data_IF_319187538262
#
_entry.id   IF_319187538262
#
_cell.length_a   1.000
_cell.length_b   1.000
_cell.length_c   1.000
_cell.angle_alpha   90.00
_cell.angle_beta   90.00
_cell.angle_gamma   90.00
#
_symmetry.space_group_name_H-M   'P 1'
#
loop_
_entity.id
_entity.type
_entity.pdbx_description
1 polymer ?
#
# COMPACT_ATOMS: atom_id res chain seq x y z
N UNK A 1 16.35 25.82 -17.06
CA UNK A 1 15.99 25.74 -16.23
C UNK A 1 15.61 27.32 -15.08
N UNK A 2 14.41 27.77 -14.78
CA UNK A 2 14.59 29.47 -14.09
C UNK A 2 15.22 28.91 -12.52
N UNK A 3 15.26 30.33 -11.55
CA UNK A 3 15.50 29.88 -10.62
C UNK A 3 14.59 29.48 -9.44
N UNK A 4 13.10 29.28 -10.15
CA UNK A 4 11.95 29.13 -9.14
C UNK A 4 11.88 27.51 -9.93
N UNK A 5 12.59 26.24 -10.84
CA UNK A 5 12.72 25.15 -11.46
C UNK A 5 14.05 24.71 -10.38
N UNK A 6 14.89 25.34 -10.50
CA UNK A 6 15.98 24.99 -9.58
C UNK A 6 15.76 24.57 -7.90
N UNK A 7 15.00 25.57 -7.24
CA UNK A 7 14.44 25.36 -5.90
C UNK A 7 13.65 24.04 -6.19
N UNK A 8 12.58 24.49 -6.40
CA UNK A 8 11.44 23.18 -6.93
C UNK A 8 12.29 22.17 -7.10
N UNK A 9 13.05 21.74 -8.32
CA UNK A 9 13.98 20.47 -8.00
C UNK A 9 14.54 20.08 -6.35
N UNK A 10 15.14 21.46 -5.90
CA UNK A 10 15.68 21.11 -4.45
C UNK A 10 14.84 20.60 -3.65
N UNK A 11 13.91 21.26 -3.60
CA UNK A 11 12.85 20.78 -2.31
C UNK A 11 11.84 19.61 -2.79
N UNK A 12 11.70 18.85 -4.03
CA UNK A 12 11.35 17.78 -4.21
C UNK A 12 12.47 16.55 -3.78
N UNK A 13 13.46 16.91 -3.96
CA UNK A 13 14.65 15.87 -3.72
C UNK A 13 15.36 16.18 -1.90
N UNK A 14 14.67 16.95 -1.02
CA UNK A 14 15.00 17.00 -0.15
C UNK A 14 13.23 17.02 0.76
N UNK A 15 12.81 17.72 0.29
CA UNK A 15 11.26 17.50 1.55
C UNK A 15 10.08 16.49 1.09
N UNK A 16 10.22 15.86 -0.39
CA UNK A 16 9.16 14.74 -0.66
C UNK A 16 9.77 13.55 0.12
N UNK A 17 11.22 13.04 -0.18
CA UNK A 17 11.85 12.28 1.17
C UNK A 17 11.70 12.29 2.57
N UNK A 18 11.71 13.13 3.30
CA UNK A 18 11.44 13.84 4.65
C UNK A 18 10.19 13.76 4.94
N UNK A 19 8.93 13.82 3.75
CA UNK A 19 7.89 14.14 4.35
C UNK A 19 7.15 12.58 4.37
N UNK A 20 7.72 11.76 3.22
CA UNK A 20 7.20 9.90 3.39
C UNK A 20 7.77 9.27 4.24
N UNK A 21 9.22 10.33 5.34
CA UNK A 21 9.81 8.81 6.01
C UNK A 21 9.10 9.63 7.39
N UNK A 22 7.89 10.53 7.60
CA UNK A 22 7.21 11.11 8.74
C UNK A 22 6.64 9.67 9.16
N UNK A 23 6.36 9.25 10.13
CA UNK A 23 6.00 7.97 10.65
C UNK A 23 4.55 8.73 11.69
N UNK A 24 3.75 9.05 10.91
CA UNK A 24 2.18 10.09 11.02
C UNK A 24 1.73 8.55 11.65
N UNK A 25 1.27 7.45 10.82
CA UNK A 25 0.96 6.12 12.01
C UNK A 25 0.69 5.94 12.45
N UNK A 26 2.32 5.68 12.71
CA UNK A 26 3.18 5.46 14.27
C UNK A 26 2.13 5.97 15.53
N UNK A 27 2.76 7.49 15.21
CA UNK A 27 1.83 8.42 16.10
C UNK A 27 0.79 8.40 16.49
N UNK A 28 -0.13 8.55 15.29
CA UNK A 28 -1.92 8.76 15.32
C UNK A 28 -2.27 7.07 16.63
N UNK A 29 -1.58 5.97 16.16
CA UNK A 29 -1.83 4.75 16.50
C UNK A 29 -1.46 4.21 18.16
N UNK A 30 -0.21 5.03 18.52
CA UNK A 30 0.12 5.29 19.65
C UNK A 30 -0.34 6.02 20.34
N UNK A 31 -0.86 7.03 20.16
CA UNK A 31 -1.79 8.27 20.78
C UNK A 31 -3.32 7.62 21.13
N UNK A 32 -3.72 6.71 20.22
CA UNK A 32 -5.14 6.27 20.07
C UNK A 32 -5.30 5.26 21.35
N UNK A 33 -4.47 4.61 21.00
CA UNK A 33 -4.15 3.30 21.42
C UNK A 33 -3.30 2.41 22.11
N UNK A 34 -2.25 2.85 22.43
CA UNK A 34 -0.59 3.06 22.82
C UNK A 34 -0.50 1.83 22.25
N UNK A 35 -0.57 1.59 21.13
CA UNK A 35 -0.04 0.25 20.62
C UNK A 35 1.44 0.81 19.81
N UNK A 36 2.31 -0.03 20.05
CA UNK A 36 3.54 0.70 19.18
C UNK A 36 3.68 -0.84 18.08
N UNK A 37 3.52 0.49 16.99
CA UNK A 37 3.39 -1.06 15.41
C UNK A 37 4.52 -1.04 15.23
N UNK A 38 5.66 -0.22 15.82
CA UNK A 38 7.32 -0.96 15.63
C UNK A 38 7.17 -1.93 16.13
N UNK A 39 6.66 -2.86 17.02
CA UNK A 39 6.76 -3.78 18.15
C UNK A 39 5.59 -4.83 18.45
N UNK A 40 4.39 -4.40 17.10
CA UNK A 40 3.58 -5.63 16.88
C UNK A 40 3.09 -6.28 15.53
N UNK A 41 2.75 -7.05 15.90
CA UNK A 41 2.69 -8.08 13.95
C UNK A 41 3.52 -7.81 13.26
N UNK A 42 3.72 -7.31 12.06
CA UNK A 42 4.91 -7.58 11.08
C UNK A 42 5.94 -6.41 11.35
N UNK A 43 5.88 -5.49 12.37
CA UNK A 43 6.65 -4.58 12.78
C UNK A 43 6.55 -3.18 11.66
N UNK A 44 5.73 -3.61 10.46
CA UNK A 44 5.67 -2.72 10.05
C UNK A 44 4.68 -1.71 9.83
N UNK A 45 4.71 -0.04 9.96
CA UNK A 45 4.36 1.27 9.94
C UNK A 45 3.51 1.15 9.01
N UNK A 46 2.25 0.84 8.52
CA UNK A 46 1.28 0.69 7.34
C UNK A 46 -0.27 1.00 7.94
N UNK A 47 -0.98 1.73 6.73
CA UNK A 47 -2.14 1.85 7.26
C UNK A 47 -2.93 0.32 7.32
N UNK A 48 -2.33 -0.97 6.47
CA UNK A 48 -3.29 -2.40 6.91
C UNK A 48 -2.96 -2.74 8.66
N UNK A 49 -1.70 -2.49 9.53
CA UNK A 49 -1.45 -2.95 10.51
C UNK A 49 -1.83 -1.41 11.32
N UNK A 50 -2.08 -0.49 11.07
CA UNK A 50 -3.00 0.52 11.54
C UNK A 50 -4.73 0.41 12.32
N UNK A 51 -5.61 -0.50 10.60
CA UNK A 51 -6.68 -0.72 11.05
C UNK A 51 -6.56 -2.28 11.30
N UNK A 52 -5.89 -2.97 11.39
CA UNK A 52 -5.18 -4.22 12.28
C UNK A 52 -4.93 -4.18 13.71
N UNK A 53 -4.27 -3.21 14.22
CA UNK A 53 -4.29 -3.41 15.76
C UNK A 53 -4.71 -2.17 16.18
N UNK A 54 -5.05 -1.32 15.45
CA UNK A 54 -5.65 0.50 16.22
C UNK A 54 -7.52 0.19 15.73
N UNK A 55 -7.95 -0.19 15.21
CA UNK A 55 -9.54 -0.74 14.86
C UNK A 55 -10.05 0.50 13.31
N UNK A 56 -10.68 0.75 13.22
CA UNK A 56 -11.23 1.33 12.17
C UNK A 56 -11.29 2.98 12.39
N UNK A 57 -11.00 3.89 13.11
CA UNK A 57 -11.01 4.77 13.49
C UNK A 57 -9.47 5.86 13.43
N UNK A 58 -8.90 4.80 13.75
CA UNK A 58 -7.40 5.01 13.66
C UNK A 58 -6.68 4.51 12.29
N UNK A 59 -7.51 3.28 11.82
CA UNK A 59 -6.96 3.02 10.24
C UNK A 59 -7.50 4.15 9.47
N UNK A 60 -8.65 4.53 9.33
CA UNK A 60 -9.43 5.68 8.43
C UNK A 60 -8.40 7.21 8.57
N UNK A 61 -7.43 7.62 9.94
CA UNK A 61 -7.33 9.08 10.30
C UNK A 61 -5.54 8.37 9.43
N UNK A 62 -5.60 7.29 9.59
CA UNK A 62 -3.69 6.67 8.91
C UNK A 62 -4.13 6.60 7.31
N UNK A 63 -5.13 5.92 7.16
CA UNK A 63 -5.45 6.39 5.34
C UNK A 63 -5.08 8.16 5.00
N UNK A 64 -6.16 8.97 6.04
CA UNK A 64 -5.81 10.80 5.62
C UNK A 64 -4.83 11.25 5.95
N UNK A 65 -3.68 10.51 6.38
CA UNK A 65 -2.28 11.60 6.75
C UNK A 65 -1.83 10.83 5.29
N UNK A 66 -1.63 9.67 5.10
CA UNK A 66 -0.57 9.14 3.98
C UNK A 66 -0.93 9.35 2.77
N UNK A 67 -2.98 9.59 2.10
CA UNK A 67 -3.17 10.11 1.31
C UNK A 67 -2.90 11.87 0.92
N UNK A 68 -3.09 12.81 2.31
CA UNK A 68 -2.32 13.85 2.22
C UNK A 68 -1.02 13.87 1.71
N UNK A 69 -0.35 13.30 2.43
CA UNK A 69 0.92 13.51 2.18
C UNK A 69 1.51 13.21 0.36
N UNK A 70 0.31 12.40 -0.03
CA UNK A 70 0.74 11.82 -1.54
C UNK A 70 0.25 12.96 -1.93
N UNK A 71 -0.89 13.62 -1.55
CA UNK A 71 -1.05 14.83 -3.21
C UNK A 71 -0.53 16.37 -2.50
N UNK A 72 -0.01 16.19 -1.32
CA UNK A 72 0.86 17.30 -1.09
C UNK A 72 2.16 17.32 -2.02
N UNK A 73 2.77 16.09 -2.04
CA UNK A 73 4.27 16.17 -2.83
C UNK A 73 3.81 16.43 -4.86
N UNK A 74 2.78 15.91 -5.22
CA UNK A 74 1.76 16.38 -6.24
C UNK A 74 1.54 17.90 -6.48
N UNK A 75 0.99 18.42 -5.25
CA UNK A 75 0.74 19.96 -5.48
C UNK A 75 2.21 20.41 -5.56
N UNK A 76 3.59 20.24 -4.89
CA UNK A 76 4.72 21.11 -4.42
C UNK A 76 4.98 20.83 -5.68
N UNK A 77 5.23 19.54 -6.79
CA UNK A 77 5.61 19.52 -7.89
C UNK A 77 5.00 20.28 -8.61
N UNK A 78 3.19 20.44 -8.96
CA UNK A 78 2.59 20.93 -9.95
C UNK A 78 3.18 22.62 -9.42
N UNK A 79 3.44 23.35 -8.57
CA UNK A 79 3.33 24.56 -8.12
C UNK A 79 5.16 25.20 -8.89
N UNK A 80 5.90 24.23 -8.75
CA UNK A 80 7.52 24.79 -9.41
C UNK A 80 7.30 24.05 -10.96
N UNK A 81 6.87 23.20 -11.32
CA UNK A 81 6.44 22.46 -12.69
C UNK A 81 5.54 22.20 -13.36
N UNK A 82 4.40 22.95 -13.76
CA UNK A 82 3.18 23.31 -14.10
C UNK A 82 2.97 23.07 -15.46
N UNK A 83 4.07 23.01 -16.41
CA UNK A 83 4.09 22.55 -17.58
C UNK A 83 4.45 21.13 -17.93
N UNK A 84 4.90 20.56 -16.51
CA UNK A 84 6.00 19.43 -16.72
C UNK A 84 5.50 18.18 -15.69
N UNK A 85 4.12 17.15 -16.25
CA UNK A 85 3.50 16.80 -15.06
C UNK A 85 4.33 15.68 -14.76
N UNK A 86 5.79 15.30 -15.60
CA UNK A 86 6.36 14.17 -15.33
C UNK A 86 7.33 14.60 -14.12
N UNK A 87 6.84 15.42 -13.31
CA UNK A 87 7.90 15.95 -12.10
C UNK A 87 6.69 15.55 -10.58
N UNK A 88 5.40 15.42 -11.16
CA UNK A 88 4.57 14.70 -10.00
C UNK A 88 5.14 13.25 -9.64
N UNK A 89 5.30 12.65 -10.73
CA UNK A 89 4.87 11.10 -10.35
C UNK A 89 7.18 11.42 -9.85
N UNK A 90 7.90 12.21 -10.19
CA UNK A 90 8.93 12.06 -9.52
C UNK A 90 9.06 12.40 -7.74
N UNK A 91 7.98 13.36 -7.36
CA UNK A 91 8.03 13.77 -6.22
C UNK A 91 6.97 12.32 -5.44
N UNK A 92 6.57 11.75 -6.11
CA UNK A 92 5.78 10.54 -5.69
C UNK A 92 7.07 9.23 -5.85
N UNK A 93 7.87 9.44 -6.13
CA UNK A 93 9.19 8.54 -6.73
C UNK A 93 10.11 8.83 -4.93
N UNK A 94 10.02 10.10 -4.73
CA UNK A 94 11.06 10.66 -3.87
C UNK A 94 10.13 10.99 -2.37
N UNK A 95 8.97 10.42 -2.51
CA UNK A 95 7.87 10.37 -1.41
C UNK A 95 8.05 8.69 -0.94
N UNK A 96 8.08 7.92 -1.99
CA UNK A 96 8.10 6.52 -1.73
C UNK A 96 9.43 6.29 -1.12
N UNK A 97 10.05 6.56 -1.33
CA UNK A 97 11.99 6.28 -1.17
C UNK A 97 12.23 6.64 0.44
N UNK A 98 11.29 7.97 1.20
CA UNK A 98 11.31 7.98 2.21
C UNK A 98 10.67 7.28 3.25
N UNK A 99 9.40 6.80 2.76
CA UNK A 99 8.57 6.45 3.03
C UNK A 99 9.04 5.02 3.49
N UNK A 100 9.60 4.20 2.25
CA UNK A 100 10.35 2.93 2.55
C UNK A 100 11.60 2.72 3.73
N UNK A 101 12.93 4.14 3.32
CA UNK A 101 13.82 4.32 4.36
C UNK A 101 13.77 3.91 5.67
N UNK A 102 12.91 4.99 5.64
CA UNK A 102 12.17 6.03 7.22
C UNK A 102 11.53 5.18 7.90
N UNK A 103 10.20 5.47 6.99
CA UNK A 103 8.97 5.12 7.51
C UNK A 103 8.67 3.66 7.53
N UNK A 104 9.72 2.46 7.45
CA UNK A 104 9.53 1.19 6.69
C UNK A 104 8.20 0.56 6.35
N UNK A 105 7.47 1.34 5.42
CA UNK A 105 6.21 0.94 4.63
C UNK A 105 5.96 1.42 2.97
N UNK A 106 5.53 0.48 2.41
CA UNK A 106 5.42 0.62 0.50
C UNK A 106 5.36 2.24 0.49
N UNK A 107 4.42 2.92 0.83
CA UNK A 107 4.11 4.14 -0.20
C UNK A 107 2.99 3.79 -0.71
N UNK A 108 2.06 2.74 -0.70
CA UNK A 108 0.84 2.28 -2.00
C UNK A 108 -0.10 3.50 -1.51
N UNK A 109 -0.75 4.08 -0.56
CA UNK A 109 -1.30 4.91 -0.14
C UNK A 109 -1.43 6.37 -0.42
N UNK A 110 -0.17 6.49 -0.30
CA UNK A 110 0.15 7.93 -1.24
C UNK A 110 0.46 8.06 -2.48
N UNK A 111 1.08 7.32 -3.17
CA UNK A 111 1.26 6.72 -5.00
C UNK A 111 -0.31 7.18 -5.29
N UNK A 112 -1.14 5.92 -4.60
CA UNK A 112 -2.59 5.78 -4.94
C UNK A 112 -3.58 7.14 -4.54
N UNK A 113 -3.64 7.98 -4.34
CA UNK A 113 -3.94 9.36 -3.68
C UNK A 113 -2.90 10.71 -4.32
N UNK A 114 -2.08 10.49 -4.53
CA UNK A 114 -0.84 11.26 -5.34
C UNK A 114 -0.99 11.09 -7.26
N UNK A 115 -1.54 9.56 -7.29
CA UNK A 115 -2.08 9.55 -8.64
C UNK A 115 -3.33 10.04 -8.91
N UNK A 116 -4.15 9.80 -7.86
CA UNK A 116 -5.73 10.08 -7.76
C UNK A 116 -5.62 11.73 -8.62
N UNK A 117 -4.43 12.66 -7.72
CA UNK A 117 -4.44 14.23 -7.92
C UNK A 117 -3.61 14.58 -8.95
N UNK A 118 -2.67 13.70 -9.75
CA UNK A 118 -1.91 14.15 -10.66
C UNK A 118 -2.78 13.31 -11.70
N UNK A 119 -3.63 12.72 -12.54
CA UNK A 119 -4.48 12.29 -13.19
C UNK A 119 -5.43 11.10 -12.86
N UNK A 120 -6.79 12.35 -12.35
CA UNK A 120 -8.01 11.73 -12.03
C UNK A 120 -8.34 10.10 -13.09
N UNK A 121 -8.30 10.55 -14.14
CA UNK A 121 -9.15 9.97 -15.26
C UNK A 121 -8.25 8.45 -15.42
N UNK A 122 -6.68 8.68 -15.35
CA UNK A 122 -6.14 7.40 -15.14
C UNK A 122 -6.21 6.51 -14.23
N UNK A 123 -6.68 7.24 -12.54
CA UNK A 123 -6.65 6.84 -11.85
C UNK A 123 -8.21 6.04 -11.50
N UNK A 124 -8.96 6.28 -12.40
CA UNK A 124 -10.40 6.07 -12.02
C UNK A 124 -10.15 5.01 -13.18
N UNK A 125 -9.57 4.92 -14.35
CA UNK A 125 -9.24 3.70 -15.45
C UNK A 125 -8.69 2.24 -14.47
N UNK A 126 -7.83 3.25 -13.80
CA UNK A 126 -6.78 1.74 -13.44
C UNK A 126 -7.64 1.37 -12.06
N UNK A 127 -8.40 2.19 -11.31
CA UNK A 127 -9.05 1.61 -10.34
C UNK A 127 -10.21 0.41 -10.52
N UNK A 128 -10.88 0.79 -11.94
CA UNK A 128 -11.75 -0.31 -12.14
C UNK A 128 -11.19 -1.41 -13.13
N UNK A 129 -10.52 -1.35 -13.79
CA UNK A 129 -9.75 -2.68 -14.18
C UNK A 129 -9.21 -3.27 -13.52
N UNK A 130 -8.51 -2.56 -12.58
CA UNK A 130 -7.89 -3.57 -11.44
C UNK A 130 -8.38 -3.88 -10.36
N UNK A 131 -9.73 -2.94 -10.55
CA UNK A 131 -10.92 -3.65 -9.49
C UNK A 131 -11.88 -4.58 -9.68
N UNK A 132 -11.86 -5.28 -11.37
CA UNK A 132 -12.66 -6.30 -11.58
C UNK A 132 -11.68 -7.00 -11.71
N UNK A 133 -10.15 -6.75 -11.95
CA UNK A 133 -9.11 -7.87 -11.72
C UNK A 133 -8.93 -8.75 -9.90
N UNK A 134 -8.98 -7.44 -9.56
CA UNK A 134 -9.42 -8.40 -7.70
C UNK A 134 -10.50 -8.97 -7.64
N UNK A 135 -11.08 -8.87 -8.21
CA UNK A 135 -12.60 -9.54 -8.08
C UNK A 135 -12.28 -10.63 -8.74
N UNK A 136 -12.21 -10.72 -9.51
CA UNK A 136 -11.52 -12.11 -10.39
C UNK A 136 -10.41 -13.42 -10.14
N UNK A 137 -9.44 -12.37 -9.12
CA UNK A 137 -8.43 -13.38 -8.89
C UNK A 137 -8.39 -13.81 -7.46
N UNK A 138 -9.42 -12.94 -6.60
CA UNK A 138 -8.93 -13.03 -5.14
C UNK A 138 -8.38 -12.94 -4.56
N UNK A 139 -6.82 -12.67 -4.85
CA UNK A 139 -5.70 -12.69 -4.50
C UNK A 139 -4.92 -11.70 -4.33
N UNK A 140 -4.58 -10.94 -2.99
CA UNK A 140 -4.24 -9.41 -3.09
C UNK A 140 -2.61 -9.79 -3.82
N UNK A 141 -2.10 -10.31 -3.31
CA UNK A 141 -0.53 -10.19 -4.10
C UNK A 141 -1.03 -10.22 -5.75
N UNK A 142 -1.89 -11.43 -5.86
CA UNK A 142 -1.12 -10.80 -7.68
C UNK A 142 -2.45 -9.87 -8.05
N UNK A 143 -3.44 -8.84 -7.27
CA UNK A 143 -3.93 -7.65 -7.65
C UNK A 143 -2.99 -6.95 -7.28
N UNK A 144 -2.33 -6.61 -6.57
CA UNK A 144 -0.79 -5.44 -6.61
C UNK A 144 -0.46 -5.78 -7.90
N UNK A 145 0.37 -6.92 -8.34
CA UNK A 145 0.87 -6.89 -9.35
C UNK A 145 0.30 -6.47 -10.60
N UNK A 146 -0.88 -6.86 -10.90
CA UNK A 146 -1.80 -6.31 -12.04
C UNK A 146 -1.87 -4.74 -11.97
N UNK A 147 -2.48 -4.24 -11.15
CA UNK A 147 -2.35 -2.59 -10.80
C UNK A 147 -1.19 -2.06 -11.28
N UNK A 148 -0.07 -2.62 -10.58
CA UNK A 148 1.58 -1.87 -11.19
C UNK A 148 2.04 -2.27 -12.68
N UNK A 149 1.25 -3.09 -13.27
CA UNK A 149 1.17 -2.96 -15.00
C UNK A 149 0.30 -2.10 -15.60
N UNK A 150 -0.71 -2.01 -15.03
CA UNK A 150 -1.78 -1.61 -15.80
C UNK A 150 -1.86 -0.11 -15.60
N UNK A 151 -0.77 0.86 -14.53
CA UNK A 151 -0.63 1.91 -14.30
C UNK A 151 0.32 2.62 -15.19
N UNK A 152 1.35 1.95 -15.84
CA UNK A 152 1.99 2.94 -16.89
C UNK A 152 1.41 2.46 -18.27
N UNK A 153 0.61 1.33 -18.37
CA UNK A 153 0.29 1.02 -19.75
C UNK A 153 -0.91 1.87 -20.19
N UNK A 154 -2.02 2.01 -18.87
CA UNK A 154 -3.05 3.16 -19.52
C UNK A 154 -2.50 4.30 -19.38
N UNK A 155 -1.48 5.04 -18.51
CA UNK A 155 -1.03 6.18 -18.71
C UNK A 155 0.01 6.18 -20.13
N UNK A 156 -0.11 4.93 -21.12
CA UNK A 156 0.82 5.47 -22.24
C UNK A 156 -0.63 5.53 -23.36
N UNK A 157 -1.25 4.68 -22.92
CA UNK A 157 -2.62 4.62 -23.60
C UNK A 157 -3.47 6.20 -23.94
N UNK A 158 -3.56 6.70 -22.85
CA UNK A 158 -3.98 8.14 -22.23
C UNK A 158 -2.94 9.06 -23.15
N UNK A 159 -1.76 9.52 -22.93
CA UNK A 159 -0.69 10.18 -23.20
C UNK A 159 0.41 9.39 -24.10
N UNK A 160 0.24 9.06 -24.80
CA UNK A 160 1.00 8.45 -25.59
C UNK A 160 2.65 9.09 -26.08
N UNK A 161 2.57 10.43 -26.35
CA UNK A 161 2.94 11.63 -26.57
C UNK A 161 4.33 11.57 -25.91
N UNK A 162 3.64 11.33 -24.56
CA UNK A 162 4.63 11.99 -23.34
C UNK A 162 5.57 10.96 -22.68
N UNK A 163 6.23 10.47 -23.48
CA UNK A 163 7.41 9.89 -23.17
C UNK A 163 8.28 9.79 -22.11
N UNK A 164 8.52 11.08 -21.23
CA UNK A 164 9.26 11.34 -20.21
C UNK A 164 8.25 10.92 -18.94
N UNK A 165 6.89 11.30 -19.15
CA UNK A 165 5.62 10.45 -18.01
C UNK A 165 5.77 9.26 -18.18
N UNK A 166 5.54 8.57 -18.82
CA UNK A 166 5.61 7.14 -19.13
C UNK A 166 6.23 6.82 -18.47
N UNK A 167 7.94 6.90 -19.11
CA UNK A 167 8.90 6.42 -18.35
C UNK A 167 9.31 6.28 -16.90
N UNK A 168 8.82 7.36 -16.36
CA UNK A 168 8.92 7.38 -14.87
C UNK A 168 7.36 7.14 -13.91
N UNK A 169 6.12 6.70 -14.87
CA UNK A 169 5.30 5.75 -14.07
C UNK A 169 5.70 4.11 -14.01
N UNK A 170 6.33 3.93 -15.13
CA UNK A 170 6.69 2.37 -15.52
C UNK A 170 8.46 2.27 -14.00
N UNK A 171 9.05 3.49 -14.00
CA UNK A 171 10.11 3.62 -12.77
C UNK A 171 9.43 3.94 -11.41
N UNK A 172 8.11 4.18 -11.23
CA UNK A 172 7.78 4.10 -9.82
C UNK A 172 6.80 2.74 -9.59
N UNK A 173 6.06 2.41 -11.03
CA UNK A 173 5.48 0.29 -10.99
C UNK A 173 6.90 -0.01 -10.41
N UNK A 174 7.84 -0.08 -11.05
CA UNK A 174 8.96 -1.22 -10.58
C UNK A 174 9.77 -0.78 -9.56
N UNK A 175 9.79 0.36 -8.73
CA UNK A 175 10.07 0.95 -7.63
C UNK A 175 9.22 0.16 -6.06
N UNK A 176 8.04 0.35 -6.90
CA UNK A 176 7.24 -0.24 -5.23
C UNK A 176 6.80 -1.78 -6.06
N UNK A 177 7.17 -2.19 -7.21
CA UNK A 177 6.99 -3.98 -7.31
C UNK A 177 8.73 -4.72 -6.34
N UNK A 178 9.83 -3.79 -6.43
CA UNK A 178 10.97 -3.72 -5.65
C UNK A 178 10.50 -3.97 -4.29
N UNK A 179 9.94 -2.79 -3.33
CA UNK A 179 9.87 -2.88 -2.15
C UNK A 179 8.68 -3.54 -1.73
N UNK A 180 7.89 -4.47 -2.28
CA UNK A 180 6.71 -5.57 -1.90
C UNK A 180 7.36 -6.58 -1.76
N UNK A 181 8.80 -6.96 -2.40
CA UNK A 181 9.01 -7.86 -2.22
C UNK A 181 10.21 -7.88 -1.00
N UNK A 182 10.14 -6.87 -0.52
CA UNK A 182 11.14 -6.61 0.81
C UNK A 182 10.40 -6.59 1.90
N UNK A 183 9.40 -5.88 1.71
CA UNK A 183 8.38 -5.38 3.39
C UNK A 183 7.22 -7.35 3.30
N UNK A 184 6.99 -7.42 4.50
CA UNK A 184 6.13 -8.23 4.99
C UNK A 184 4.51 -7.63 5.01
N UNK A 185 3.97 -8.90 4.13
CA UNK A 185 2.49 -8.35 3.85
C UNK A 185 1.85 -8.51 4.83
N UNK A 186 1.02 -6.85 5.99
CA UNK A 186 0.11 -7.21 7.13
C UNK A 186 -0.96 -7.93 6.77
N UNK A 187 -1.28 -7.99 5.42
CA UNK A 187 -2.47 -8.89 4.80
C UNK A 187 -2.45 -10.14 5.50
N UNK A 188 -0.79 -10.78 5.31
CA UNK A 188 -0.83 -12.28 5.37
C UNK A 188 -0.93 -12.63 7.10
N UNK A 189 -1.35 -11.09 7.92
CA UNK A 189 -1.83 -11.71 9.35
C UNK A 189 -3.18 -12.51 9.86
N UNK A 190 -2.90 -13.11 10.98
CA UNK A 190 -4.16 -13.84 10.94
C UNK A 190 -5.02 -13.01 11.62
N UNK A 191 -6.35 -13.09 10.99
CA UNK A 191 -8.05 -12.71 10.88
C UNK A 191 -8.73 -12.42 12.19
N UNK A 192 -8.10 -13.15 13.43
CA UNK A 192 -8.66 -13.83 14.57
C UNK A 192 -8.20 -12.48 15.66
N UNK A 193 -6.96 -12.06 15.05
CA UNK A 193 -6.24 -11.30 16.40
C UNK A 193 -6.40 -9.79 15.57
N UNK A 194 -6.83 -9.19 14.72
CA UNK A 194 -7.60 -8.27 14.24
C UNK A 194 -8.47 -7.58 14.94
N UNK A 195 -8.39 -6.66 15.28
CA UNK A 195 -9.77 -5.85 16.10
C UNK A 195 -11.26 -6.14 15.73
N UNK A 196 -12.04 -5.90 16.20
CA UNK A 196 -12.96 -6.64 16.57
C UNK A 196 -13.98 -6.14 15.21
N UNK A 197 -13.69 -4.31 15.24
CA UNK A 197 -14.61 -3.59 14.08
C UNK A 197 -14.06 -4.01 12.56
N UNK A 198 -12.42 -4.50 12.75
CA UNK A 198 -11.91 -4.37 11.34
C UNK A 198 -11.71 -5.55 10.99
N UNK A 199 -12.42 -6.65 11.71
CA UNK A 199 -12.25 -8.11 11.37
C UNK A 199 -12.48 -8.29 9.77
N UNK A 200 -13.75 -7.94 9.47
CA UNK A 200 -14.59 -8.12 8.01
C UNK A 200 -14.29 -7.49 7.29
N UNK A 201 -13.96 -6.23 7.28
CA UNK A 201 -13.01 -5.88 5.95
C UNK A 201 -11.57 -6.17 5.86
N UNK A 202 -10.82 -6.82 6.78
CA UNK A 202 -9.61 -7.17 6.73
C UNK A 202 -9.55 -8.57 6.32
N UNK A 203 -10.43 -9.80 6.57
CA UNK A 203 -11.10 -11.40 5.94
C UNK A 203 -11.68 -10.60 4.80
N UNK A 204 -12.17 -9.75 3.89
CA UNK A 204 -12.80 -9.47 2.29
C UNK A 204 -11.11 -9.46 1.39
N UNK A 205 -10.39 -8.65 2.56
CA UNK A 205 -8.97 -7.98 1.85
C UNK A 205 -7.79 -9.22 1.54
N UNK A 206 -7.96 -10.25 2.46
CA UNK A 206 -7.10 -11.33 2.42
C UNK A 206 -7.39 -11.98 1.40
N UNK A 207 -8.63 -12.24 0.51
CA UNK A 207 -9.72 -12.38 -0.52
C UNK A 207 -9.28 -14.27 0.55
N UNK A 208 -9.37 -15.31 -0.87
CA UNK A 208 -9.40 -16.48 -0.09
C UNK A 208 -7.92 -17.06 -0.24
N UNK A 209 -7.15 -16.64 0.21
CA UNK A 209 -5.73 -16.78 0.76
C UNK A 209 -5.30 -16.62 2.11
N UNK A 210 -6.64 -16.62 2.93
CA UNK A 210 -6.66 -16.82 4.30
C UNK A 210 -6.40 -18.58 4.76
N UNK A 211 -5.33 -18.58 5.02
CA UNK A 211 -4.62 -19.82 5.80
C UNK A 211 -5.37 -20.25 6.79
N UNK A 212 -5.92 -21.45 6.45
CA UNK A 212 -7.40 -21.87 7.55
C UNK A 212 -6.36 -22.28 8.17
N UNK A 213 -6.56 -21.68 9.86
CA UNK A 213 -5.45 -22.13 10.94
C UNK A 213 -5.97 -23.23 11.59
N UNK A 214 -5.15 -24.52 11.16
CA UNK A 214 -5.36 -26.21 12.18
C UNK A 214 -5.86 -26.09 13.54
N UNK A 215 -5.70 -24.71 14.42
CA UNK A 215 -6.08 -24.42 15.28
C UNK A 215 -7.89 -24.56 15.69
N UNK A 216 -8.77 -24.56 14.41
CA UNK A 216 -10.08 -24.38 14.02
C UNK A 216 -10.16 -26.25 13.63
N UNK A 217 -11.04 -27.04 13.71
CA UNK A 217 -11.53 -27.77 13.52
C UNK A 217 -12.39 -27.73 12.01
N UNK A 218 -11.51 -28.65 10.99
CA UNK A 218 -11.41 -28.67 9.90
C UNK A 218 -12.02 -29.52 9.23
N UNK A 219 -12.58 -29.01 8.17
CA UNK A 219 -13.80 -30.63 7.29
C UNK A 219 -13.49 -31.21 6.25
N UNK A 220 -13.10 -32.00 6.20
CA UNK A 220 -12.41 -33.12 5.53
C UNK A 220 -12.61 -32.94 4.13
N UNK A 221 -13.77 -32.47 3.62
CA UNK A 221 -14.08 -32.22 2.48
C UNK A 221 -14.36 -30.81 1.74
N UNK A 222 -13.24 -29.80 2.96
CA UNK A 222 -13.23 -28.49 2.16
C UNK A 222 -11.77 -28.52 1.96
N UNK A 223 -11.03 -28.91 3.30
CA UNK A 223 -9.59 -28.68 3.12
C UNK A 223 -8.66 -30.09 2.54
N UNK A 224 -9.34 -31.40 2.34
CA UNK A 224 -8.86 -32.52 1.95
C UNK A 224 -8.73 -33.33 3.49
N UNK A 225 -8.15 -34.54 3.30
CA UNK A 225 -8.01 -35.51 4.46
C UNK A 225 -6.63 -34.94 5.11
N UNK A 226 -5.79 -35.08 4.83
CA UNK A 226 -4.71 -34.15 5.26
C UNK A 226 -4.49 -33.43 5.94
N UNK A 227 -4.82 -32.43 5.88
CA UNK A 227 -4.93 -30.83 6.80
C UNK A 227 -6.32 -31.18 7.74
N UNK A 228 -7.04 -31.91 7.69
CA UNK A 228 -8.37 -32.30 8.40
C UNK A 228 -7.58 -33.20 9.93
N UNK A 229 -6.63 -34.06 9.37
CA UNK A 229 -5.64 -34.74 10.32
C UNK A 229 -4.49 -33.93 11.14
N UNK A 230 -3.95 -33.24 10.70
CA UNK A 230 -3.01 -32.57 11.10
C UNK A 230 -3.67 -31.04 12.25
N UNK A 231 -4.84 -30.98 11.60
CA UNK A 231 -5.82 -29.76 12.32
C UNK A 231 -6.31 -30.86 13.85
N UNK A 232 -6.53 -31.96 13.45
CA UNK A 232 -7.08 -32.63 14.48
C UNK A 232 -5.83 -33.17 15.53
N UNK A 233 -4.40 -33.52 15.06
CA UNK A 233 -3.70 -33.68 15.73
C UNK A 233 -2.94 -32.74 16.57
N UNK A 234 -3.41 -31.48 16.05
CA UNK A 234 -2.85 -30.22 16.42
C UNK A 234 -3.51 -29.75 17.76
N UNK A 235 -5.01 -30.03 17.78
CA UNK A 235 -6.12 -29.88 19.03
C UNK A 235 -6.04 -31.06 19.75
N UNK A 236 -5.20 -32.28 19.57
CA UNK A 236 -5.04 -33.65 20.11
C UNK A 236 -3.81 -32.96 21.53
N UNK A 237 -3.23 -32.02 21.07
CA UNK A 237 -2.02 -31.52 21.95
C UNK A 237 -0.22 -31.81 21.42
N UNK A 238 -0.45 -32.63 20.11
CA UNK A 238 0.88 -33.06 19.07
C UNK A 238 1.74 -31.18 18.92
N UNK A 239 2.61 -31.78 18.71
CA UNK A 239 3.08 -30.84 18.45
C UNK A 239 3.51 -30.55 16.64
N UNK A 240 2.14 -30.30 15.75
CA UNK A 240 2.61 -30.42 14.56
C UNK A 240 1.91 -28.88 13.75
#
# INVERSE_FOLDING_TARGET
MTLTQILGFLLIFTVCPILGGLPLIAWITYVLTRHNLAQVGTGNISVSAAFYHGGNLVGVLAVLSEAAKGIAAVLLARHFFPSESAWELIALIMLVLGRYWIGKGAGTTNVTWGVLWHDPILALLVFLIGGISFTIFRNPKHGKRVILVLFPVILALLHPQDYSRIVIATSLSLLLAWIYQKIPDDLDLPSGEAQAESKKVFHFFQGDSAVISLDTKLDPKKVGQKAATLSQLKRSGYSV
#
